data_IF_945224872788
#
_entry.id   IF_945224872788
#
_cell.length_a   1.000
_cell.length_b   1.000
_cell.length_c   1.000
_cell.angle_alpha   90.00
_cell.angle_beta   90.00
_cell.angle_gamma   90.00
#
_symmetry.space_group_name_H-M   'P 1'
#
loop_
_entity.id
_entity.type
_entity.pdbx_description
1 polymer ?
#
# COMPACT_ATOMS: atom_id res chain seq x y z
N UNK A 1 11.09 17.27 21.74
CA UNK A 1 9.32 18.15 21.16
C UNK A 1 8.70 17.26 21.18
N UNK A 2 7.50 16.77 21.14
CA UNK A 2 6.65 15.83 20.45
C UNK A 2 5.55 16.20 20.07
N UNK A 3 5.82 15.86 18.38
CA UNK A 3 4.68 16.14 17.35
C UNK A 3 3.77 15.80 17.32
N UNK A 4 2.76 16.65 17.59
CA UNK A 4 1.48 16.60 17.59
C UNK A 4 0.87 16.01 16.06
N UNK A 5 0.38 14.52 15.98
CA UNK A 5 0.27 13.70 14.53
C UNK A 5 -1.22 13.70 14.29
N UNK A 6 -2.26 14.16 13.92
CA UNK A 6 -3.66 14.07 13.30
C UNK A 6 -4.30 13.37 12.11
N UNK A 7 -3.52 13.19 11.56
CA UNK A 7 -3.69 12.70 9.84
C UNK A 7 -3.07 11.25 9.53
N UNK A 8 -2.92 10.96 10.72
CA UNK A 8 -2.24 9.39 10.78
C UNK A 8 -3.39 8.43 11.29
N UNK A 9 -4.08 7.31 10.50
CA UNK A 9 -4.92 6.56 10.64
C UNK A 9 -3.95 5.17 10.36
N UNK A 10 -4.20 4.57 11.56
CA UNK A 10 -3.50 2.81 11.53
C UNK A 10 -5.03 1.62 11.71
N UNK A 11 -4.91 1.03 11.18
CA UNK A 11 -5.28 -0.39 10.60
C UNK A 11 -4.94 -1.87 10.79
N UNK A 12 -5.20 -2.21 11.84
CA UNK A 12 -4.32 -3.67 11.81
C UNK A 12 -5.39 -4.77 10.95
N UNK A 13 -4.71 -4.72 9.51
CA UNK A 13 -5.01 -5.64 8.34
C UNK A 13 -3.91 -6.76 8.15
N UNK A 14 -4.36 -6.76 6.67
CA UNK A 14 -3.32 -7.75 5.97
C UNK A 14 -3.04 -6.45 4.96
N UNK A 15 -2.09 -5.85 4.84
CA UNK A 15 -1.86 -4.87 4.21
C UNK A 15 -1.71 -5.17 2.24
N UNK A 16 -1.57 -6.73 2.25
CA UNK A 16 -1.85 -6.99 0.74
C UNK A 16 -3.19 -6.67 -0.21
N UNK A 17 -4.10 -6.84 1.00
CA UNK A 17 -5.55 -6.34 0.65
C UNK A 17 -5.84 -4.81 0.78
N UNK A 18 -4.89 -4.37 0.80
CA UNK A 18 -5.08 -2.47 0.53
C UNK A 18 -6.50 -2.09 1.73
N UNK A 19 -6.83 -0.85 1.74
CA UNK A 19 -7.76 -0.19 2.66
C UNK A 19 -8.97 0.03 1.00
N UNK A 20 -9.41 -0.72 1.02
CA UNK A 20 -10.95 -0.83 -0.03
C UNK A 20 -11.77 0.67 0.61
N UNK A 21 -11.74 0.61 2.06
CA UNK A 21 -12.68 1.65 2.38
C UNK A 21 -12.15 3.34 2.13
N UNK A 22 -10.85 3.42 2.17
CA UNK A 22 -9.77 4.44 1.81
C UNK A 22 -9.48 4.65 0.58
N UNK A 23 -9.94 3.64 -0.16
CA UNK A 23 -9.41 3.76 -1.58
C UNK A 23 -10.44 4.92 -2.20
N UNK A 24 -9.94 5.64 -3.41
CA UNK A 24 -8.92 5.21 -4.12
C UNK A 24 -7.98 6.62 -3.82
N UNK A 25 -6.56 5.78 -4.03
CA UNK A 25 -5.23 6.41 -3.19
C UNK A 25 -4.40 6.93 -4.66
N UNK A 26 -3.77 8.12 -4.53
CA UNK A 26 -3.01 8.96 -4.67
C UNK A 26 -1.45 8.47 -4.81
N UNK A 27 -1.32 8.05 -3.55
CA UNK A 27 0.20 7.13 -3.58
C UNK A 27 -0.15 5.68 -2.70
N UNK A 28 0.51 4.91 -2.78
CA UNK A 28 0.89 3.59 -2.02
C UNK A 28 2.46 3.46 -1.92
N UNK A 29 2.81 3.19 -0.59
CA UNK A 29 4.27 2.65 -0.55
C UNK A 29 3.80 1.55 0.30
N UNK A 30 4.80 0.33 0.07
CA UNK A 30 4.89 -0.77 0.78
C UNK A 30 6.09 -1.24 1.07
N UNK A 31 6.53 -0.99 2.52
CA UNK A 31 7.53 -1.51 3.23
C UNK A 31 7.41 -2.78 3.42
N UNK A 32 7.47 -3.80 2.69
CA UNK A 32 7.43 -5.03 2.65
C UNK A 32 7.63 -5.58 1.25
N UNK A 33 8.58 -6.40 0.86
CA UNK A 33 8.89 -7.14 -0.27
C UNK A 33 7.81 -7.93 -0.65
N UNK A 34 7.03 -7.86 -1.67
CA UNK A 34 6.00 -8.33 -2.34
C UNK A 34 7.02 -9.74 -3.54
N UNK A 35 6.32 -10.94 -4.19
CA UNK A 35 7.03 -11.67 -5.15
C UNK A 35 6.48 -11.59 -6.43
N UNK A 36 5.47 -11.00 -6.81
CA UNK A 36 4.66 -10.10 -7.72
C UNK A 36 4.06 -8.65 -6.93
N UNK A 37 3.51 -8.05 -8.24
CA UNK A 37 2.69 -6.42 -7.65
C UNK A 37 1.20 -7.37 -7.09
N UNK A 38 0.99 -6.67 -5.93
CA UNK A 38 -0.25 -7.22 -5.31
C UNK A 38 -1.74 -6.40 -6.01
N UNK A 39 -2.50 -7.35 -6.77
CA UNK A 39 -3.08 -6.67 -7.94
C UNK A 39 -4.41 -5.44 -6.98
N UNK A 40 -4.57 -6.19 -5.48
CA UNK A 40 -5.28 -5.39 -4.95
C UNK A 40 -4.93 -3.89 -3.94
N UNK A 41 -3.85 -3.73 -4.18
CA UNK A 41 -3.69 -2.44 -4.40
C UNK A 41 -2.72 -1.69 -5.58
N UNK A 42 -3.10 -2.13 -7.01
CA UNK A 42 -2.78 -1.88 -7.80
C UNK A 42 -4.45 -1.17 -8.26
N UNK A 43 -5.81 -2.29 -8.00
CA UNK A 43 -6.62 -1.35 -7.93
C UNK A 43 -7.17 -0.18 -7.27
N UNK A 44 -6.71 -0.23 -6.38
CA UNK A 44 -7.22 1.10 -4.96
C UNK A 44 -6.27 2.25 -5.37
N UNK A 45 -4.97 2.32 -6.28
CA UNK A 45 -4.60 3.15 -7.26
C UNK A 45 -5.59 4.03 -7.80
N UNK A 46 -5.19 5.46 -7.78
CA UNK A 46 -6.23 6.29 -8.75
C UNK A 46 -5.25 6.61 -10.21
N UNK A 47 -6.25 7.15 -11.31
CA UNK A 47 -5.38 7.25 -12.50
C UNK A 47 -4.45 8.35 -12.34
N UNK A 48 -3.27 8.16 -12.49
CA UNK A 48 -2.19 9.16 -12.31
C UNK A 48 -1.85 9.01 -11.06
N UNK A 49 -1.91 7.63 -10.16
CA UNK A 49 -1.19 7.44 -8.87
C UNK A 49 -0.37 6.52 -9.25
N UNK A 50 0.47 6.22 -8.53
CA UNK A 50 2.27 5.94 -8.44
C UNK A 50 1.99 5.22 -6.87
N UNK A 51 2.31 3.78 -6.95
CA UNK A 51 2.92 2.78 -6.10
C UNK A 51 4.32 2.75 -5.77
N UNK A 52 4.81 2.58 -4.74
CA UNK A 52 5.92 2.12 -4.84
C UNK A 52 6.79 1.04 -4.01
N UNK A 53 6.94 -0.35 -4.44
CA UNK A 53 7.44 -1.45 -3.29
C UNK A 53 8.17 -2.49 -3.62
N UNK A 54 8.89 -2.95 -2.68
CA UNK A 54 10.01 -3.90 -3.54
C UNK A 54 9.17 -5.28 -3.77
N UNK A 55 9.90 -5.76 -5.06
CA UNK A 55 9.65 -6.80 -5.40
C UNK A 55 10.63 -8.02 -5.89
N UNK A 56 10.56 -9.07 -5.56
CA UNK A 56 11.40 -10.51 -6.29
C UNK A 56 11.82 -11.03 -4.57
N UNK A 57 12.15 -12.19 -4.66
CA UNK A 57 12.36 -13.16 -3.87
C UNK A 57 13.48 -12.55 -2.66
N UNK A 58 13.56 -13.45 -1.58
CA UNK A 58 15.07 -12.90 -0.65
C UNK A 58 16.19 -12.85 -0.93
N UNK A 59 16.75 -11.79 -1.31
CA UNK A 59 17.76 -11.52 -1.66
C UNK A 59 18.46 -11.43 -3.21
N UNK A 60 17.33 -11.03 -3.82
CA UNK A 60 17.57 -10.34 -4.91
C UNK A 60 16.04 -9.73 -5.18
N UNK A 61 15.70 -8.65 -4.39
CA UNK A 61 14.79 -7.98 -4.32
C UNK A 61 15.42 -6.74 -5.58
N UNK A 62 14.27 -5.91 -5.91
CA UNK A 62 14.60 -4.41 -6.41
C UNK A 62 13.61 -3.61 -6.01
N UNK A 63 13.69 -2.53 -5.77
CA UNK A 63 12.50 -1.43 -6.17
C UNK A 63 11.88 -0.89 -7.13
N UNK A 64 10.56 -1.25 -7.22
CA UNK A 64 9.23 -0.66 -8.28
C UNK A 64 9.05 0.61 -8.19
N UNK A 65 9.01 1.79 -9.04
CA UNK A 65 8.04 2.34 -9.42
C UNK A 65 6.28 1.96 -10.22
N UNK A 66 5.59 2.35 -9.88
CA UNK A 66 4.47 1.33 -10.61
C UNK A 66 3.73 2.91 -11.02
N UNK A 67 3.33 3.07 -11.87
CA UNK A 67 2.32 4.49 -12.29
C UNK A 67 0.95 3.80 -13.46
N UNK A 68 0.14 4.41 -12.73
CA UNK A 68 -1.45 4.05 -13.51
C UNK A 68 -1.77 5.02 -13.99
N UNK A 69 -1.67 4.45 -15.58
CA UNK A 69 -1.91 5.94 -16.86
C UNK A 69 -3.41 5.13 -17.44
N UNK A 70 -3.62 6.03 -18.30
CA UNK A 70 -5.25 5.83 -18.69
C UNK A 70 -4.85 4.20 -20.13
N UNK A 71 -3.92 3.79 -20.06
CA UNK A 71 -3.56 3.00 -20.96
C UNK A 71 -2.89 1.41 -19.93
N UNK A 72 -3.20 1.91 -18.40
CA UNK A 72 -2.86 0.98 -18.01
C UNK A 72 -1.96 0.63 -16.98
N UNK A 73 -0.43 0.40 -16.61
CA UNK A 73 0.36 0.44 -15.23
C UNK A 73 1.92 0.47 -16.41
N UNK A 74 2.47 1.50 -16.24
CA UNK A 74 3.72 1.54 -16.54
C UNK A 74 4.97 1.44 -15.11
N UNK A 75 5.91 0.43 -15.07
CA UNK A 75 6.63 0.07 -14.43
C UNK A 75 8.04 0.53 -14.26
N UNK A 76 8.79 0.71 -13.49
CA UNK A 76 10.00 1.60 -13.55
C UNK A 76 10.92 0.56 -12.30
N UNK A 77 11.99 -0.13 -12.43
CA UNK A 77 13.45 -0.22 -11.74
C UNK A 77 14.02 0.92 -11.48
N UNK A 78 14.06 1.04 -9.87
CA UNK A 78 14.54 1.96 -9.52
C UNK A 78 16.12 1.52 -8.55
N UNK A 79 16.03 0.47 -8.96
CA UNK A 79 17.20 -0.65 -8.09
C UNK A 79 17.21 -1.68 -7.01
N UNK A 80 18.62 -2.51 -6.97
CA UNK A 80 18.59 -3.38 -5.78
C UNK A 80 18.32 -2.84 -4.28
N UNK A 81 17.46 -3.62 -3.34
CA UNK A 81 17.15 -3.52 -2.16
C UNK A 81 17.10 -4.68 -1.51
N UNK A 82 16.27 -4.50 0.22
CA UNK A 82 16.84 -5.83 0.71
C UNK A 82 15.25 -4.95 1.98
N UNK A 83 14.18 -5.50 1.99
CA UNK A 83 13.06 -5.93 2.77
C UNK A 83 12.81 -7.13 3.52
N UNK A 84 12.24 -7.19 4.47
CA UNK A 84 11.33 -8.68 4.76
C UNK A 84 10.19 -8.67 4.05
N UNK A 85 9.70 -9.82 3.81
CA UNK A 85 8.96 -10.31 3.09
C UNK A 85 7.65 -9.93 3.56
N UNK A 86 6.81 -9.41 2.59
CA UNK A 86 5.16 -9.10 2.43
C UNK A 86 4.56 -10.35 2.33
N UNK A 87 4.42 -10.79 3.96
CA UNK A 87 3.36 -11.74 4.17
C UNK A 87 1.84 -12.02 4.11
N UNK A 88 0.91 -12.83 3.67
CA UNK A 88 -0.47 -12.69 3.88
C UNK A 88 -1.02 -12.98 5.68
N UNK A 89 -2.11 -11.81 6.14
CA UNK A 89 -2.14 -11.58 6.98
C UNK A 89 -3.12 -13.02 7.68
N UNK A 90 -2.64 -14.04 8.81
CA UNK A 90 -3.60 -14.51 9.09
C UNK A 90 -4.10 -13.71 10.53
N UNK A 91 -5.22 -12.66 10.32
CA UNK A 91 -5.98 -12.43 11.36
C UNK A 91 -6.61 -13.02 11.83
N UNK A 92 -6.44 -13.53 12.82
CA UNK A 92 -7.34 -14.49 14.36
C UNK A 92 -8.30 -13.46 14.45
N UNK A 93 -9.89 -14.10 14.30
CA UNK A 93 -10.68 -13.37 14.42
C UNK A 93 -11.31 -12.52 15.63
N UNK A 94 -10.18 -12.60 16.80
CA UNK A 94 -10.45 -11.86 18.08
C UNK A 94 -9.99 -10.74 17.78
N UNK A 95 -9.43 -9.67 17.02
CA UNK A 95 -8.63 -8.88 17.23
C UNK A 95 -9.50 -7.70 16.40
N UNK A 96 -10.55 -7.40 16.27
CA UNK A 96 -11.33 -6.00 15.23
C UNK A 96 -10.94 -5.05 16.68
N UNK A 97 -9.72 -4.51 16.91
CA UNK A 97 -10.15 -3.25 17.57
C UNK A 97 -10.38 -2.09 16.43
N UNK A 98 -11.50 -1.91 16.63
CA UNK A 98 -11.76 -0.70 15.66
C UNK A 98 -11.29 1.03 16.45
N UNK A 99 -9.95 1.33 15.34
CA UNK A 99 -9.76 2.40 16.02
C UNK A 99 -10.26 3.84 15.01
N UNK A 100 -11.60 3.78 15.75
CA UNK A 100 -12.40 4.77 15.27
C UNK A 100 -12.38 6.10 15.06
N UNK A 101 -11.90 6.75 13.80
CA UNK A 101 -12.05 7.85 13.57
C UNK A 101 -11.79 8.45 12.33
N UNK A 102 -11.56 6.87 10.70
CA UNK A 102 -11.61 7.27 9.46
C UNK A 102 -12.81 8.25 9.10
N UNK A 103 -12.61 9.35 8.91
CA UNK A 103 -13.95 10.18 7.94
C UNK A 103 -13.72 10.06 6.64
N UNK A 104 -13.90 9.42 5.68
CA UNK A 104 -13.89 9.91 4.51
C UNK A 104 -14.12 11.48 3.86
N UNK A 105 -12.81 12.07 3.73
CA UNK A 105 -13.00 13.14 3.05
C UNK A 105 -14.23 13.62 2.15
N UNK A 106 -15.31 14.23 2.57
CA UNK A 106 -16.64 14.34 1.56
C UNK A 106 -16.33 14.96 0.32
N UNK A 107 -16.31 14.38 -0.81
CA UNK A 107 -16.09 14.94 -1.87
C UNK A 107 -15.80 16.03 -2.46
N UNK A 108 -14.52 16.44 -2.65
CA UNK A 108 -14.32 17.95 -3.52
C UNK A 108 -14.57 17.64 -5.33
N UNK A 109 -15.96 18.10 -5.24
CA UNK A 109 -16.74 18.58 -6.73
C UNK A 109 -15.70 19.40 -7.26
#
# INVERSE_FOLDING_TARGET
EEQKIDNVFLRWADGGKGWPEGAPFDRIIAAAAADDMPGALADQLKPGGIMVLPLGAAGNQSLWRIRRDDAGFQTEDLGAVAFVPFLPGAIEANHVAETSRYRPAQGAA
#
